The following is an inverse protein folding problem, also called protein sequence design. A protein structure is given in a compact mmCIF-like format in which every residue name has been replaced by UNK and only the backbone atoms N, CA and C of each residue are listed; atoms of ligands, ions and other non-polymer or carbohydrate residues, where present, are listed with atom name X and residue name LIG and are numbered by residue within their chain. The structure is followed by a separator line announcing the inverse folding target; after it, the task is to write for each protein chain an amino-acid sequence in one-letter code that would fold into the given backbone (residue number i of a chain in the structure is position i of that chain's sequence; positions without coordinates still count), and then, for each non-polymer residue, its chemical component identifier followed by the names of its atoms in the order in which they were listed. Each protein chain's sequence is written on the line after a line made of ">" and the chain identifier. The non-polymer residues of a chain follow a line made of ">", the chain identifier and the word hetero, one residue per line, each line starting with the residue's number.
data_IF_515766410555
#
_entry.id   IF_515766410555
#
_cell.length_a   1.000
_cell.length_b   1.000
_cell.length_c   1.000
_cell.angle_alpha   90.00
_cell.angle_beta   90.00
_cell.angle_gamma   90.00
#
_symmetry.space_group_name_H-M   'P 1'
#
loop_
_entity.id
_entity.type
_entity.pdbx_description
1 polymer ?
#
# COMPACT_ATOMS: atom_id res chain seq x y z
N UNK A 1 3.27 6.60 12.70
CA UNK A 1 3.34 4.91 11.69
C UNK A 1 2.12 4.49 12.39
N UNK A 2 1.40 3.37 12.25
CA UNK A 2 0.39 2.62 12.74
C UNK A 2 0.64 1.37 12.20
N UNK A 3 0.08 0.52 13.76
CA UNK A 3 1.13 -1.07 13.92
C UNK A 3 0.42 -1.45 15.53
N UNK A 4 0.71 -2.57 15.09
CA UNK A 4 0.19 -3.58 16.57
C UNK A 4 0.60 -2.88 17.84
N UNK A 5 0.11 -3.46 19.29
CA UNK A 5 0.29 -2.76 20.21
C UNK A 5 1.32 -3.53 20.88
N UNK A 6 2.14 -4.89 20.36
CA UNK A 6 3.08 -5.45 20.63
C UNK A 6 4.66 -4.99 20.34
N UNK A 7 5.47 -5.47 20.84
CA UNK A 7 6.97 -5.01 20.66
C UNK A 7 7.18 -4.92 18.82
N UNK A 8 6.93 -5.70 18.14
CA UNK A 8 7.32 -5.44 17.01
C UNK A 8 6.39 -4.92 16.30
N UNK A 9 5.53 -4.20 16.08
CA UNK A 9 4.48 -2.62 15.83
C UNK A 9 4.17 -3.66 14.34
N UNK A 10 4.75 -3.98 13.61
CA UNK A 10 4.75 -4.59 12.18
C UNK A 10 4.22 -3.05 10.93
N UNK A 11 4.80 -2.01 11.27
CA UNK A 11 4.22 -0.89 11.02
C UNK A 11 4.67 -0.66 9.21
N UNK A 12 5.83 -0.93 8.69
CA UNK A 12 5.89 -1.40 7.64
C UNK A 12 4.84 -1.69 6.60
N UNK A 13 4.40 -2.79 7.09
CA UNK A 13 2.99 -3.81 6.42
C UNK A 13 1.44 -2.70 6.98
N UNK A 14 1.07 -2.27 7.91
CA UNK A 14 0.09 -1.61 8.79
C UNK A 14 0.07 0.00 8.88
N UNK A 15 1.36 1.06 8.22
CA UNK A 15 1.01 2.03 8.47
C UNK A 15 -0.20 2.80 6.77
N UNK A 16 -0.17 2.08 5.73
CA UNK A 16 -1.28 2.12 4.93
C UNK A 16 -2.48 2.08 5.14
N UNK A 17 -2.54 0.63 5.63
CA UNK A 17 -4.22 0.28 6.22
C UNK A 17 -4.36 1.12 7.14
N UNK A 18 -4.18 1.89 8.04
CA UNK A 18 -4.21 2.90 9.11
C UNK A 18 -4.32 4.26 8.44
N UNK A 19 -3.31 5.02 7.44
CA UNK A 19 -4.33 6.27 6.60
C UNK A 19 -5.21 5.57 6.18
N UNK A 20 -5.29 4.13 5.14
CA UNK A 20 -6.50 3.99 4.57
C UNK A 20 -8.38 4.30 5.24
N UNK A 21 -8.22 3.91 6.59
CA UNK A 21 -8.93 3.65 7.89
C UNK A 21 -9.61 5.06 7.98
N UNK A 22 -8.60 5.72 8.33
CA UNK A 22 -8.95 7.42 8.51
C UNK A 22 -9.60 7.91 7.35
N UNK A 23 -9.00 7.91 6.16
CA UNK A 23 -9.71 8.29 5.16
C UNK A 23 -11.02 8.09 4.40
N UNK A 24 -11.08 6.86 4.60
CA UNK A 24 -12.61 6.39 4.44
C UNK A 24 -13.40 6.29 5.37
N UNK A 25 -13.04 6.95 6.82
CA UNK A 25 -13.70 7.02 7.90
C UNK A 25 -14.05 8.65 7.98
N UNK A 26 -13.71 9.46 6.50
CA UNK A 26 -13.78 10.70 6.40
C UNK A 26 -12.91 11.74 6.67
N UNK A 27 -11.67 11.37 7.46
CA UNK A 27 -10.79 12.00 8.26
C UNK A 27 -10.19 12.05 7.50
N UNK A 28 -10.03 13.31 6.25
CA UNK A 28 -9.19 13.54 5.43
C UNK A 28 -8.41 14.77 6.14
N UNK A 29 -6.89 14.69 5.66
CA UNK A 29 -5.98 15.56 6.29
C UNK A 29 -5.73 15.28 7.84
N UNK A 30 -5.85 13.81 8.09
CA UNK A 30 -5.85 13.56 9.84
C UNK A 30 -4.45 13.78 10.01
N UNK A 31 -4.02 14.76 11.27
CA UNK A 31 -2.40 14.66 11.74
C UNK A 31 -1.66 13.42 11.87
N UNK A 32 -2.42 11.94 11.89
CA UNK A 32 -2.07 10.88 12.42
C UNK A 32 -2.17 10.18 10.31
N UNK A 33 -2.62 11.06 9.35
CA UNK A 33 -2.17 10.25 8.36
C UNK A 33 -1.48 10.64 8.11
N UNK A 34 -1.35 12.04 8.16
CA UNK A 34 0.34 12.82 7.49
C UNK A 34 1.58 12.33 8.42
N UNK A 35 1.15 12.03 9.82
CA UNK A 35 2.44 10.92 10.25
C UNK A 35 2.80 9.80 9.42
N UNK A 36 1.46 8.91 9.29
CA UNK A 36 1.64 7.96 8.37
C UNK A 36 2.14 7.79 6.88
N UNK A 37 1.89 9.09 6.35
CA UNK A 37 2.43 9.57 5.07
C UNK A 37 3.96 9.65 5.22
N UNK A 38 4.30 10.45 5.97
CA UNK A 38 5.92 10.94 6.48
C UNK A 38 6.62 9.21 6.77
N UNK A 39 6.08 8.65 7.23
CA UNK A 39 6.16 7.15 7.52
C UNK A 39 6.87 6.34 6.29
N UNK A 40 5.88 6.28 6.21
CA UNK A 40 5.98 5.79 4.63
C UNK A 40 6.84 5.75 3.28
N UNK A 41 6.89 7.28 3.06
CA UNK A 41 7.76 7.93 2.60
C UNK A 41 9.14 7.76 2.51
N UNK A 42 9.17 7.25 3.96
CA UNK A 42 10.92 7.02 4.57
C UNK A 42 10.86 5.58 4.04
N UNK A 43 10.11 4.69 4.46
CA UNK A 43 10.22 3.58 4.48
C UNK A 43 9.45 2.34 3.61
N UNK A 44 9.07 2.80 2.37
CA UNK A 44 7.80 1.91 2.01
C UNK A 44 8.60 1.10 1.47
N UNK A 45 10.19 1.45 0.73
CA UNK A 45 11.25 0.27 -0.06
C UNK A 45 11.42 -1.09 0.86
N UNK A 46 11.68 -0.54 2.45
CA UNK A 46 11.71 -2.03 3.49
C UNK A 46 10.74 -3.16 3.33
N UNK A 47 9.42 -2.44 2.85
CA UNK A 47 8.38 -4.00 2.51
C UNK A 47 8.55 -4.99 1.50
N UNK A 48 9.82 -4.80 0.53
CA UNK A 48 10.68 -6.16 0.05
C UNK A 48 10.89 -7.04 1.17
N UNK A 49 11.33 -6.19 2.62
CA UNK A 49 11.84 -7.35 3.36
C UNK A 49 10.90 -8.24 4.48
N UNK A 50 9.83 -7.94 4.36
CA UNK A 50 8.68 -8.22 4.85
C UNK A 50 8.39 -8.97 5.10
N UNK A 51 8.09 -10.45 5.59
CA UNK A 51 6.99 -11.33 5.81
C UNK A 51 5.66 -11.34 5.30
N UNK A 52 4.85 -10.06 5.17
CA UNK A 52 3.57 -9.69 4.51
C UNK A 52 3.54 -8.65 3.71
N UNK A 53 4.67 -8.94 2.83
CA UNK A 53 5.28 -7.42 1.82
C UNK A 53 3.79 -7.19 0.88
N UNK A 54 3.36 -8.94 0.70
CA UNK A 54 2.07 -8.24 -0.68
C UNK A 54 1.15 -7.75 0.27
N UNK A 55 0.50 -8.03 1.20
CA UNK A 55 -0.52 -7.22 2.12
C UNK A 55 -0.21 -5.77 2.13
N UNK A 56 1.07 -5.78 2.75
CA UNK A 56 1.57 -4.33 2.78
C UNK A 56 1.32 -3.31 1.77
N UNK A 57 2.33 -3.75 0.82
CA UNK A 57 2.02 -3.17 -0.69
C UNK A 57 0.75 -2.82 -1.30
N UNK A 58 -0.27 -3.43 -0.94
CA UNK A 58 -1.82 -3.66 -1.01
C UNK A 58 -1.95 -2.43 -0.46
N UNK A 59 -2.15 -2.22 0.81
CA UNK A 59 -2.90 -1.08 2.10
C UNK A 59 -1.44 0.05 1.59
N UNK A 60 -0.23 0.19 1.62
CA UNK A 60 0.47 1.21 1.06
C UNK A 60 0.04 1.64 0.10
N UNK A 61 -0.56 1.07 -1.07
CA UNK A 61 -0.88 1.43 -2.39
C UNK A 61 -2.12 2.30 -2.15
N UNK A 62 -3.60 1.56 -1.57
CA UNK A 62 -4.55 2.78 -1.39
C UNK A 62 -4.52 3.23 -0.35
N UNK A 63 -3.50 3.54 0.68
CA UNK A 63 -3.50 4.50 2.29
C UNK A 63 -2.56 6.01 0.91
N UNK A 64 -1.67 5.63 0.36
CA UNK A 64 -1.17 6.42 -0.34
C UNK A 64 -1.26 7.38 -1.57
N UNK A 65 -2.45 5.92 -2.36
CA UNK A 65 -3.70 6.89 -3.64
C UNK A 65 -4.69 7.68 -2.75
N UNK A 66 -5.18 7.46 -2.06
CA UNK A 66 -5.82 8.39 -1.10
C UNK A 66 -5.44 9.86 -1.04
N UNK A 67 -4.04 9.89 -0.67
CA UNK A 67 -3.43 10.86 -0.41
C UNK A 67 -3.19 11.82 -1.83
N UNK A 68 -3.01 11.20 -2.49
CA UNK A 68 -2.16 11.43 -4.25
C UNK A 68 -0.49 12.19 -4.14
N UNK A 69 -0.38 12.97 -4.56
CA UNK A 69 0.39 13.94 -5.10
C UNK A 69 2.02 13.44 -5.08
N UNK A 70 2.92 13.91 -4.76
CA UNK A 70 4.26 13.56 -4.97
C UNK A 70 4.55 11.95 -4.09
N UNK A 71 3.60 11.63 -3.16
CA UNK A 71 4.81 10.53 -1.95
C UNK A 71 3.54 9.77 -3.02
N UNK A 72 2.38 9.65 -3.94
CA UNK A 72 1.88 8.49 -4.63
C UNK A 72 2.80 8.35 -5.88
N UNK A 73 3.37 9.45 -6.73
CA UNK A 73 3.93 9.15 -7.77
C UNK A 73 5.18 8.40 -7.24
N UNK A 74 5.59 8.89 -6.43
CA UNK A 74 7.02 8.23 -5.90
C UNK A 74 6.66 6.62 -5.58
N UNK A 75 5.60 6.36 -4.63
CA UNK A 75 5.29 4.92 -4.04
C UNK A 75 4.78 4.32 -5.48
N UNK A 76 4.52 4.98 -6.41
CA UNK A 76 3.70 4.20 -7.69
C UNK A 76 5.12 3.71 -8.57
N UNK A 77 6.13 4.51 -8.83
CA UNK A 77 6.97 4.47 -10.04
C UNK A 77 7.78 3.10 -8.92
N UNK A 78 7.94 3.05 -7.39
CA UNK A 78 9.27 2.35 -6.87
C UNK A 78 8.14 0.95 -6.84
N UNK A 79 6.80 1.08 -7.00
CA UNK A 79 5.66 -0.07 -6.84
C UNK A 79 6.32 -1.25 -8.15
N UNK A 80 5.97 -0.12 -9.53
CA UNK A 80 5.50 -1.14 -10.61
C UNK A 80 7.39 -1.42 -11.13
N UNK A 81 8.19 -0.77 -10.56
CA UNK A 81 9.84 -1.19 -11.07
C UNK A 81 10.49 -2.07 -10.17
N UNK A 82 9.74 -2.46 -9.03
CA UNK A 82 10.23 -3.66 -7.90
C UNK A 82 9.38 -5.06 -8.62
N UNK A 83 8.10 -4.52 -8.30
CA UNK A 83 7.22 -6.18 -8.24
C UNK A 83 7.10 -6.23 -9.73
N UNK A 84 6.75 -5.71 -11.03
CA UNK A 84 6.23 -6.22 -12.15
C UNK A 84 7.90 -7.25 -12.68
N UNK A 85 8.84 -6.64 -12.73
CA UNK A 85 10.16 -7.55 -12.44
C UNK A 85 10.09 -9.02 -12.28
N UNK A 86 9.38 -8.98 -10.91
CA UNK A 86 9.52 -10.41 -10.03
C UNK A 86 8.57 -11.22 -10.54
N UNK A 87 7.56 -10.80 -11.45
CA UNK A 87 6.44 -11.70 -11.73
C UNK A 87 6.93 -13.06 -11.83
N UNK A 88 6.84 -14.46 -12.07
CA UNK A 88 7.50 -15.78 -12.84
C UNK A 88 6.28 -15.60 -14.05
N UNK A 89 7.52 -16.40 -14.82
CA UNK A 89 7.52 -16.41 -16.25
C UNK A 89 5.50 -17.13 -16.96
N UNK A 90 5.01 -17.88 -15.22
CA UNK A 90 4.10 -18.59 -15.62
C UNK A 90 2.60 -17.53 -14.90
N UNK A 91 3.06 -16.14 -14.22
CA UNK A 91 2.31 -15.32 -14.62
C UNK A 91 1.71 -14.88 -13.08
N UNK A 92 2.68 -15.48 -12.36
CA UNK A 92 2.34 -15.31 -10.52
C UNK A 92 3.31 -14.61 -9.66
N UNK A 93 3.00 -14.06 -8.65
CA UNK A 93 4.48 -13.68 -7.83
C UNK A 93 4.45 -14.81 -6.76
N UNK A 94 5.14 -14.88 -6.06
CA UNK A 94 5.43 -15.72 -4.91
C UNK A 94 6.66 -15.35 -4.12
N UNK A 95 6.46 -15.29 -2.66
CA UNK A 95 7.36 -14.93 -2.05
C UNK A 95 7.50 -15.82 -0.66
N UNK A 96 6.61 -16.65 -0.47
CA UNK A 96 6.50 -18.03 0.23
C UNK A 96 5.31 -17.53 1.41
N UNK A 97 4.16 -16.09 1.50
CA UNK A 97 3.66 -15.69 1.99
C UNK A 97 2.53 -16.68 2.56
N UNK A 98 1.90 -16.72 3.28
CA UNK A 98 0.70 -17.38 3.46
C UNK A 98 0.56 -19.20 2.87
N UNK A 99 1.58 -19.24 2.52
CA UNK A 99 1.99 -20.84 1.53
C UNK A 99 0.63 -20.56 0.57
N UNK A 100 0.50 -19.40 -0.33
CA UNK A 100 -0.68 -19.28 -0.79
C UNK A 100 -0.32 -18.57 -1.92
N UNK A 101 -0.10 -19.36 -3.05
CA UNK A 101 0.36 -18.34 -4.41
C UNK A 101 -0.90 -17.25 -5.16
N UNK A 102 -2.06 -18.35 -5.12
CA UNK A 102 -3.04 -17.50 -5.58
C UNK A 102 -3.57 -15.98 -4.84
N UNK A 103 -3.45 -16.61 -3.48
CA UNK A 103 -3.31 -14.75 -2.07
C UNK A 103 -2.17 -13.78 -2.98
N UNK A 104 -0.94 -13.97 -2.54
CA UNK A 104 -0.23 -13.11 -2.87
C UNK A 104 -0.10 -12.52 -4.84
N UNK A 105 -0.55 -13.48 -5.14
CA UNK A 105 -0.88 -12.91 -7.16
C UNK A 105 -1.87 -11.79 -6.84
N UNK A 106 -3.23 -12.06 -6.09
CA UNK A 106 -4.11 -11.05 -5.86
C UNK A 106 -3.58 -10.05 -5.34
N UNK A 107 -2.98 -10.30 -4.35
CA UNK A 107 -2.46 -8.95 -3.95
C UNK A 107 -1.85 -7.92 -4.59
N UNK A 108 -1.20 -8.26 -5.10
CA UNK A 108 -0.12 -7.65 -6.16
C UNK A 108 -1.03 -7.03 -6.86
N UNK A 109 -1.61 -7.86 -7.94
CA UNK A 109 -2.58 -7.42 -9.01
C UNK A 109 -3.44 -6.11 -8.12
N UNK A 110 -4.34 -6.55 -7.02
CA UNK A 110 -5.00 -5.48 -6.66
C UNK A 110 -4.00 -4.45 -6.22
N UNK A 111 -3.15 -4.29 -5.79
CA UNK A 111 -1.86 -3.30 -5.37
C UNK A 111 -1.78 -2.50 -6.68
N UNK A 112 -1.57 -3.43 -7.85
CA UNK A 112 -1.57 -2.03 -9.14
C UNK A 112 -2.51 -2.01 -9.76
N UNK A 113 -3.26 -1.93 -9.47
CA UNK A 113 -5.08 -1.96 -10.10
C UNK A 113 -5.85 -0.65 -9.15
N UNK A 114 -5.39 -0.25 -7.92
CA UNK A 114 -5.71 0.79 -7.35
C UNK A 114 -5.71 2.12 -8.27
N UNK A 115 -4.94 2.66 -8.72
CA UNK A 115 -4.92 4.04 -9.91
C UNK A 115 -6.08 3.98 -10.98
N UNK A 116 -6.46 2.29 -11.58
CA UNK A 116 -7.56 2.24 -12.65
C UNK A 116 -9.03 1.85 -12.02
N UNK A 117 -8.81 2.30 -9.96
CA UNK A 117 -10.44 2.50 -9.66
C UNK A 117 -11.32 1.60 -10.08
N UNK A 118 -10.84 0.37 -10.31
CA UNK A 118 -11.84 -0.86 -10.62
C UNK A 118 -13.09 -1.33 -9.59
N UNK A 119 -12.80 -1.40 -8.27
CA UNK A 119 -13.58 -1.44 -7.23
C UNK A 119 -13.82 -0.27 -6.16
N UNK A 120 -15.28 -0.08 -6.10
CA UNK A 120 -15.69 0.94 -5.06
C UNK A 120 -14.83 2.04 -4.34
N UNK A 121 -14.48 1.05 -3.46
CA UNK A 121 -13.05 1.44 -2.30
C UNK A 121 -12.49 2.48 -2.76
N UNK A 122 -11.82 2.47 -4.61
CA UNK A 122 -10.85 3.02 -4.77
C UNK A 122 -11.00 4.64 -5.48
N UNK A 123 -12.79 4.66 -4.93
CA UNK A 123 -12.57 6.07 -5.45
C UNK A 123 -11.71 7.39 -4.42
N UNK A 124 -11.28 8.23 -5.08
CA UNK A 124 -10.91 9.72 -4.82
C UNK A 124 -11.50 10.83 -4.84
N UNK A 125 -11.94 11.72 -3.63
CA UNK A 125 -12.10 12.99 -4.33
C UNK A 125 -10.93 13.30 -5.22
N UNK A 126 -11.71 14.32 -6.32
CA UNK A 126 -10.61 14.61 -7.34
C UNK A 126 -10.66 16.44 -6.98
N UNK A 127 -11.15 17.37 -5.96
CA UNK A 127 -11.26 18.21 -5.63
C UNK A 127 -9.58 18.01 -4.51
N UNK A 128 -8.96 17.01 -4.27
CA UNK A 128 -7.77 17.08 -3.26
C UNK A 128 -6.44 17.66 -4.14
N UNK A 129 -6.78 17.82 -5.50
CA UNK A 129 -5.48 18.00 -5.82
C UNK A 129 -6.07 19.57 -6.45
N UNK A 130 -7.48 20.13 -6.29
CA UNK A 130 -7.22 21.71 -6.82
C UNK A 130 -6.74 22.70 -5.57
#
# INVERSE_FOLDING_TARGET
>A
FFGYQNASGNPNTLTGAGILCLELCGRHNDEDSQRGVAYLKKNYTRLKGEQRAFYGLYYASQGLFQMGGEVWQSFETWMYDTWIPEQKPEGFWERGEENCIPYQTAMCILAFTVPYRQLPIYQRDETVDE
#
